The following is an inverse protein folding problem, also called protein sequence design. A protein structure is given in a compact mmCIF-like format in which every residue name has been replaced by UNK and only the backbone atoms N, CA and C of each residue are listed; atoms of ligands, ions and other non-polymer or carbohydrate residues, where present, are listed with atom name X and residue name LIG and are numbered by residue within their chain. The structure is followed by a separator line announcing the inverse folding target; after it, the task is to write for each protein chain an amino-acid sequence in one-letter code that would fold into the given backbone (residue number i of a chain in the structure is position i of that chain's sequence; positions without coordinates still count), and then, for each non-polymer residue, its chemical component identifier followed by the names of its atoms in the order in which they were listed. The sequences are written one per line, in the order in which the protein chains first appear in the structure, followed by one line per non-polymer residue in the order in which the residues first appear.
data_IF_230573264066
#
_entry.id   IF_230573264066
#
_cell.length_a   1.000
_cell.length_b   1.000
_cell.length_c   1.000
_cell.angle_alpha   90.00
_cell.angle_beta   90.00
_cell.angle_gamma   90.00
#
_symmetry.space_group_name_H-M   'P 1'
#
loop_
_entity.id
_entity.type
_entity.pdbx_description
1 polymer ?
#
# COMPACT_ATOMS: atom_id res chain seq x y z
N UNK A 1 7.00 49.77 -28.42
CA UNK A 1 6.90 48.41 -29.27
C UNK A 1 7.41 47.11 -27.97
N UNK A 2 6.66 46.43 -27.78
CA UNK A 2 6.04 45.09 -26.62
C UNK A 2 8.17 44.50 -27.25
N UNK A 3 8.12 43.64 -26.16
CA UNK A 3 7.44 42.44 -25.61
C UNK A 3 7.72 41.68 -24.24
N UNK A 4 6.70 41.11 -23.40
CA UNK A 4 6.72 40.27 -22.59
C UNK A 4 7.52 38.69 -22.65
N UNK A 5 8.18 38.45 -21.77
CA UNK A 5 8.86 37.09 -21.93
C UNK A 5 7.98 36.26 -20.73
N UNK A 6 6.76 36.24 -20.12
CA UNK A 6 6.18 35.39 -18.95
C UNK A 6 6.91 33.52 -19.90
N UNK A 7 7.56 33.42 -18.72
CA UNK A 7 8.07 31.76 -18.25
C UNK A 7 7.15 31.13 -18.27
N UNK A 8 6.89 30.01 -18.76
CA UNK A 8 5.86 28.83 -18.23
C UNK A 8 5.91 28.47 -16.87
N UNK A 9 4.60 29.20 -16.54
CA UNK A 9 4.11 28.71 -15.56
C UNK A 9 3.84 27.13 -15.06
N UNK A 10 4.94 26.85 -14.08
CA UNK A 10 4.65 25.23 -14.05
C UNK A 10 3.36 24.66 -13.31
N UNK A 11 2.32 24.76 -14.29
CA UNK A 11 0.66 24.23 -13.79
C UNK A 11 1.32 23.73 -12.15
N UNK A 12 0.84 24.77 -11.46
CA UNK A 12 0.15 23.92 -10.34
C UNK A 12 -1.41 23.36 -11.04
N UNK A 13 -0.88 21.83 -10.26
CA UNK A 13 -2.24 21.02 -11.09
C UNK A 13 -2.78 20.68 -9.64
N UNK A 14 -4.08 21.55 -9.98
CA UNK A 14 -5.32 21.97 -9.10
C UNK A 14 -6.23 20.82 -9.29
N UNK A 15 -5.61 19.72 -8.73
CA UNK A 15 -6.69 18.63 -8.44
C UNK A 15 -6.47 18.90 -6.99
N UNK A 16 -7.48 19.45 -6.29
CA UNK A 16 -7.61 19.43 -4.90
C UNK A 16 -8.05 17.88 -4.73
N UNK A 17 -7.16 17.00 -4.98
CA UNK A 17 -7.83 14.94 -4.26
C UNK A 17 -7.34 14.97 -3.62
N UNK A 18 -7.63 14.98 -2.32
CA UNK A 18 -7.49 14.30 -0.91
C UNK A 18 -6.56 13.28 -1.25
N UNK A 19 -5.49 12.81 -0.70
CA UNK A 19 -4.23 12.14 -0.94
C UNK A 19 -4.96 10.43 -1.02
N UNK A 20 -4.37 10.05 -1.98
CA UNK A 20 -4.86 8.64 -2.49
C UNK A 20 -4.81 7.57 -1.17
N UNK A 21 -6.09 6.81 -1.11
CA UNK A 21 -5.76 5.60 0.03
C UNK A 21 -4.80 4.00 -0.65
N UNK A 22 -3.79 3.94 0.12
CA UNK A 22 -2.95 3.22 0.21
C UNK A 22 -2.60 1.99 1.16
N UNK A 23 -2.86 0.64 -0.19
CA UNK A 23 -2.95 -0.57 1.03
C UNK A 23 -1.68 -1.17 0.82
N UNK A 24 -0.85 -1.28 2.11
CA UNK A 24 0.38 -1.88 2.11
C UNK A 24 0.52 -2.87 2.46
N UNK A 25 0.87 -4.32 1.85
CA UNK A 25 0.99 -5.60 2.65
C UNK A 25 3.08 -5.68 2.71
N UNK A 26 3.33 -6.21 3.44
CA UNK A 26 5.23 -6.82 4.12
C UNK A 26 5.04 -5.11 4.76
N UNK A 27 4.45 -4.18 5.49
CA UNK A 27 4.77 -3.47 5.78
C UNK A 27 6.07 -3.49 7.07
N UNK A 28 5.85 -4.99 7.82
CA UNK A 28 6.54 -5.09 8.52
C UNK A 28 8.83 -5.54 8.11
N UNK A 29 8.43 -5.51 6.94
CA UNK A 29 9.69 -5.86 5.97
C UNK A 29 10.38 -4.95 5.52
N UNK A 30 11.75 -5.08 5.15
CA UNK A 30 12.75 -4.05 4.71
C UNK A 30 11.87 -2.77 4.11
N UNK A 31 11.47 -3.09 2.71
CA UNK A 31 10.82 -2.07 1.62
C UNK A 31 9.90 -1.54 2.24
N UNK A 32 8.13 -2.45 2.79
CA UNK A 32 7.40 -1.86 3.12
C UNK A 32 7.55 -1.18 4.85
N UNK A 33 8.75 -1.15 5.45
CA UNK A 33 8.39 -0.22 6.70
C UNK A 33 9.16 1.19 6.06
N UNK A 34 10.01 1.17 4.70
CA UNK A 34 10.42 2.43 4.67
C UNK A 34 9.48 3.02 3.20
N UNK A 35 8.69 2.15 2.63
CA UNK A 35 7.20 2.59 2.06
C UNK A 35 6.27 3.18 2.68
N UNK A 36 6.15 2.81 3.87
CA UNK A 36 4.85 3.52 4.57
C UNK A 36 5.00 4.80 5.04
N UNK A 37 6.42 5.16 5.27
CA UNK A 37 6.86 6.47 5.74
C UNK A 37 6.58 7.88 4.64
N UNK A 38 7.06 7.61 3.20
CA UNK A 38 7.41 7.78 2.44
C UNK A 38 5.55 7.83 1.84
N UNK A 39 5.13 7.56 1.87
CA UNK A 39 3.70 7.49 1.28
C UNK A 39 2.46 8.76 2.29
N UNK A 40 2.47 8.33 3.58
CA UNK A 40 2.37 9.21 4.34
C UNK A 40 2.71 10.43 4.58
N UNK A 41 4.05 10.89 4.15
CA UNK A 41 4.63 11.59 4.14
C UNK A 41 4.36 12.86 2.75
N UNK A 42 3.65 12.06 1.39
CA UNK A 42 3.65 12.90 0.61
C UNK A 42 1.86 13.32 1.09
N UNK A 43 1.55 12.86 1.75
CA UNK A 43 0.06 13.07 1.60
C UNK A 43 -1.17 11.85 2.00
N UNK A 44 -0.75 10.76 1.91
CA UNK A 44 -1.50 9.65 1.19
C UNK A 44 -2.02 8.77 2.61
N UNK A 45 -2.96 8.03 2.59
CA UNK A 45 -3.94 7.48 3.81
C UNK A 45 -3.42 5.93 3.67
N UNK A 46 -2.57 5.42 4.73
CA UNK A 46 -1.94 4.36 4.24
C UNK A 46 -2.64 3.35 5.70
N UNK A 47 -3.15 2.15 4.65
CA UNK A 47 -3.41 1.26 5.09
C UNK A 47 -2.64 0.01 5.27
N UNK A 48 -1.70 -0.92 6.36
CA UNK A 48 -1.01 -1.73 6.40
C UNK A 48 -1.73 -3.20 6.50
N UNK A 49 -1.77 -4.03 6.28
CA UNK A 49 -2.16 -5.42 6.10
C UNK A 49 -0.89 -5.91 6.89
N UNK A 50 -1.57 -6.63 8.11
CA UNK A 50 -0.15 -7.87 8.51
C UNK A 50 -1.04 -8.52 9.25
N UNK A 51 -0.24 -10.14 9.29
CA UNK A 51 -0.58 -11.28 9.89
C UNK A 51 -0.38 -11.14 11.43
N UNK A 52 0.59 -9.95 11.46
CA UNK A 52 1.34 -9.97 13.11
C UNK A 52 1.38 -8.29 13.68
N UNK A 53 0.35 -7.87 13.39
CA UNK A 53 0.14 -6.43 13.84
C UNK A 53 0.90 -5.46 14.73
N UNK A 54 1.09 -6.25 15.94
CA UNK A 54 1.85 -6.35 17.12
C UNK A 54 3.51 -6.00 16.43
N UNK A 55 3.86 -6.02 15.34
CA UNK A 55 4.88 -5.68 14.89
C UNK A 55 5.79 -4.60 13.96
N UNK A 56 4.25 -3.99 14.00
CA UNK A 56 4.39 -2.72 13.39
C UNK A 56 4.08 -1.83 14.61
N UNK A 57 3.59 -2.35 15.82
CA UNK A 57 3.62 -1.00 17.51
C UNK A 57 5.18 0.00 17.17
N UNK A 58 6.39 -0.38 16.80
CA UNK A 58 7.44 -0.23 17.25
C UNK A 58 7.76 0.93 15.90
N UNK A 59 7.25 1.05 15.03
CA UNK A 59 7.57 1.86 13.89
C UNK A 59 6.96 3.16 13.76
N UNK A 60 8.27 4.49 14.44
CA UNK A 60 7.64 5.52 14.51
C UNK A 60 6.17 6.22 13.79
N UNK A 61 6.00 6.03 12.31
CA UNK A 61 4.64 5.95 11.55
C UNK A 61 4.00 5.03 12.04
N UNK A 62 3.77 4.58 13.03
CA UNK A 62 2.79 3.57 13.06
C UNK A 62 1.43 4.18 13.64
N UNK A 63 1.08 5.36 14.05
CA UNK A 63 0.12 6.28 15.12
C UNK A 63 -0.72 6.96 13.63
N UNK A 64 0.49 6.86 12.52
CA UNK A 64 -0.32 7.70 11.35
C UNK A 64 -0.74 7.03 10.47
N UNK A 65 -0.35 5.68 10.16
CA UNK A 65 -1.44 4.51 9.70
C UNK A 65 -2.28 3.66 10.27
N UNK A 66 -3.21 2.90 9.21
CA UNK A 66 -4.63 2.21 9.78
C UNK A 66 -3.68 0.46 9.41
N UNK A 67 -3.74 0.10 10.94
CA UNK A 67 -3.09 -1.37 10.43
C UNK A 67 -4.46 -1.95 11.21
N UNK A 68 -4.36 -3.33 9.72
CA UNK A 68 -5.39 -4.37 9.96
C UNK A 68 -4.89 -5.79 10.01
N UNK A 69 -5.42 -6.72 10.55
CA UNK A 69 -5.25 -7.67 10.83
C UNK A 69 -4.98 -8.48 9.33
N UNK A 70 -4.94 -9.06 9.00
CA UNK A 70 -5.22 -10.24 8.04
C UNK A 70 -3.84 -11.38 8.04
N UNK A 71 -4.16 -12.05 6.39
CA UNK A 71 -3.53 -13.13 5.96
C UNK A 71 -3.77 -13.10 3.75
N UNK A 72 -2.82 -13.21 3.74
CA UNK A 72 -2.64 -12.64 1.83
C UNK A 72 -3.02 -13.75 1.27
N UNK A 73 -3.63 -14.93 1.62
CA UNK A 73 -3.68 -16.30 1.29
C UNK A 73 -5.36 -16.37 1.27
N UNK A 74 -5.56 -15.84 2.41
CA UNK A 74 -7.22 -15.46 2.76
C UNK A 74 -7.91 -14.46 1.36
N UNK A 75 -8.77 -14.86 0.84
CA UNK A 75 -9.74 -14.18 -0.26
C UNK A 75 -10.65 -13.11 0.60
N UNK A 76 -10.95 -13.56 2.21
CA UNK A 76 -11.62 -12.69 2.63
C UNK A 76 -11.52 -11.55 3.30
N UNK A 77 -10.23 -12.07 3.93
CA UNK A 77 -8.62 -10.83 4.42
C UNK A 77 -8.68 -9.92 3.57
N UNK A 78 -8.42 -10.20 2.28
CA UNK A 78 -7.94 -9.35 1.07
C UNK A 78 -8.79 -8.79 0.69
N UNK A 79 -9.88 -8.98 0.82
CA UNK A 79 -11.10 -8.68 -0.17
C UNK A 79 -11.48 -6.93 0.40
N UNK A 80 -11.53 -7.70 2.67
CA UNK A 80 -11.70 -6.17 3.19
C UNK A 80 -10.70 -5.54 3.65
N UNK A 81 -9.63 -5.78 3.26
CA UNK A 81 -8.17 -5.08 2.88
C UNK A 81 -8.17 -3.89 1.90
N UNK A 82 -8.81 -4.26 0.58
CA UNK A 82 -9.31 -3.68 -0.31
C UNK A 82 -10.03 -2.69 -0.14
N UNK A 83 -11.16 -2.56 0.74
CA UNK A 83 -12.18 -1.79 0.97
C UNK A 83 -11.73 -0.10 0.73
N UNK A 84 -12.03 0.32 -0.63
CA UNK A 84 -12.17 2.13 -0.78
C UNK A 84 -10.62 2.70 -0.79
N UNK A 85 -9.72 1.23 -1.41
CA UNK A 85 -8.38 1.20 -1.94
C UNK A 85 -7.97 2.16 -2.98
N UNK A 86 -6.95 3.05 -3.32
CA UNK A 86 -6.99 3.45 -4.75
C UNK A 86 -5.43 2.55 -5.02
N UNK A 87 -4.63 2.64 -4.08
CA UNK A 87 -3.80 2.27 -4.74
C UNK A 87 -3.33 0.97 -3.72
N UNK A 88 -2.39 -0.44 -4.54
CA UNK A 88 -2.35 -1.19 -3.26
C UNK A 88 -1.11 -2.11 -3.66
N UNK A 89 -0.06 -1.88 -2.88
CA UNK A 89 1.41 -2.19 -2.62
C UNK A 89 1.53 -4.13 -1.94
N UNK A 90 1.60 -4.69 -3.30
CA UNK A 90 1.98 -6.55 -3.00
C UNK A 90 3.62 -6.62 -2.59
N UNK A 91 3.91 -6.60 -1.33
CA UNK A 91 5.41 -6.66 -0.85
C UNK A 91 5.51 -7.58 0.00
N UNK A 92 5.03 -8.62 0.08
CA UNK A 92 5.11 -9.71 0.45
C UNK A 92 6.20 -10.61 -0.09
N UNK A 93 7.29 -10.87 0.67
CA UNK A 93 8.89 -11.87 0.22
C UNK A 93 8.71 -12.29 1.84
N UNK A 94 8.69 -14.02 1.83
CA UNK A 94 8.73 -14.51 3.01
C UNK A 94 7.79 -15.22 3.75
N UNK A 95 6.52 -16.13 2.94
CA UNK A 95 5.72 -17.14 3.12
C UNK A 95 6.36 -18.34 4.03
N UNK A 96 7.71 -18.72 3.74
CA UNK A 96 8.39 -19.73 4.45
C UNK A 96 9.57 -19.82 4.48
N UNK A 97 10.44 -21.04 4.96
CA UNK A 97 11.59 -21.68 4.22
C UNK A 97 11.23 -22.76 4.16
N UNK A 98 9.99 -23.54 3.80
CA UNK A 98 9.63 -24.55 3.53
C UNK A 98 9.56 -24.97 2.21
N UNK A 99 9.16 -26.51 1.74
CA UNK A 99 9.35 -26.49 0.30
C UNK A 99 8.08 -25.76 -0.51
N UNK A 100 7.06 -25.75 0.03
CA UNK A 100 5.72 -24.77 -0.40
C UNK A 100 5.80 -23.64 -0.63
N UNK A 101 6.88 -22.75 -0.59
CA UNK A 101 6.98 -21.44 -0.29
C UNK A 101 6.56 -21.07 -1.83
N UNK A 102 6.46 -21.43 -2.69
CA UNK A 102 6.64 -21.20 -4.24
C UNK A 102 5.42 -20.78 -4.16
N UNK A 103 4.69 -22.09 -4.20
CA UNK A 103 3.09 -22.16 -4.38
C UNK A 103 2.28 -21.02 -3.52
N UNK A 104 2.80 -21.91 -2.45
CA UNK A 104 1.94 -20.20 -1.30
C UNK A 104 2.04 -18.56 -2.09
N UNK A 105 3.41 -18.82 -2.48
CA UNK A 105 3.65 -17.33 -2.75
C UNK A 105 3.05 -16.67 -4.04
N UNK A 106 2.90 -17.73 -4.95
CA UNK A 106 2.00 -17.91 -6.60
C UNK A 106 0.58 -17.81 -5.75
N UNK A 107 -0.01 -18.63 -4.68
CA UNK A 107 -1.46 -18.42 -4.72
C UNK A 107 -1.67 -17.02 -3.89
N UNK A 108 -0.99 -16.42 -2.69
CA UNK A 108 -1.35 -15.38 -2.26
C UNK A 108 -0.98 -14.14 -3.43
N UNK A 109 -0.17 -13.74 -4.48
CA UNK A 109 -0.09 -13.00 -5.10
C UNK A 109 -1.50 -13.03 -6.01
N UNK A 110 -2.06 -14.26 -6.71
CA UNK A 110 -3.18 -14.57 -7.02
C UNK A 110 -4.61 -13.85 -6.73
N UNK A 111 -4.84 -14.04 -5.33
CA UNK A 111 -5.80 -13.76 -4.38
C UNK A 111 -5.30 -12.14 -4.33
N UNK A 112 -4.53 -11.62 -4.25
CA UNK A 112 -3.99 -10.46 -4.31
C UNK A 112 -4.82 -9.68 -5.56
N UNK A 113 -4.42 -10.05 -6.85
CA UNK A 113 -4.62 -9.53 -8.01
C UNK A 113 -6.42 -9.58 -8.11
N UNK A 114 -6.97 -10.92 -8.05
CA UNK A 114 -8.34 -11.12 -8.47
C UNK A 114 -9.28 -9.96 -7.22
N UNK A 115 -8.71 -9.31 -5.81
CA UNK A 115 -9.10 -9.26 -5.15
C UNK A 115 -8.95 -7.29 -5.35
N UNK A 116 -7.81 -7.28 -5.96
CA UNK A 116 -7.33 -5.51 -6.15
C UNK A 116 -8.17 -5.53 -7.42
N UNK A 117 -8.24 -6.47 -8.17
CA UNK A 117 -8.87 -6.25 -9.77
C UNK A 117 -10.64 -6.15 -9.25
N UNK A 118 -11.21 -7.08 -8.34
CA UNK A 118 -12.63 -6.53 -7.68
C UNK A 118 -12.96 -5.81 -7.25
N UNK A 119 -12.10 -5.12 -6.63
CA UNK A 119 -12.23 -3.94 -5.86
C UNK A 119 -11.81 -2.25 -6.95
N UNK A 120 -11.47 -2.51 -7.88
CA UNK A 120 -11.41 -1.72 -8.95
C UNK A 120 -9.47 -0.88 -8.59
N UNK A 121 -9.24 -1.50 -7.95
CA UNK A 121 -8.04 -1.21 -8.11
C UNK A 121 -6.80 -1.23 -8.55
#
# INVERSE_FOLDING_TARGET
MSQTGTGPDRMNDESGGAGLRCLVTGATGYIGGRLVPELLDAGHRVRCLARSPHKLRDHPWAGRAEVVRGDVTDADSVAAAMEGVDVAYYLVHALGTGDDFEATDRRAARIFAERAEAAGV
#
